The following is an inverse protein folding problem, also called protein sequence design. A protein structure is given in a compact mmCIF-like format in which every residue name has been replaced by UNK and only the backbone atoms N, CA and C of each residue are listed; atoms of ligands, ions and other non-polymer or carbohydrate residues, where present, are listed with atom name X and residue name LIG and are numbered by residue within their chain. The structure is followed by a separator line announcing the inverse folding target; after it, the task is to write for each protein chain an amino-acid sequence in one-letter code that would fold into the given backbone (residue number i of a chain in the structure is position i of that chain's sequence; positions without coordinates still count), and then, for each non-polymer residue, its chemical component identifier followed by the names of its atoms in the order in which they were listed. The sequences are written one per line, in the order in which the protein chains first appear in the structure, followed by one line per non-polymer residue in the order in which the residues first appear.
data_IF_575015475737
#
_entry.id   IF_575015475737
#
_cell.length_a   1.000
_cell.length_b   1.000
_cell.length_c   1.000
_cell.angle_alpha   90.00
_cell.angle_beta   90.00
_cell.angle_gamma   90.00
#
_symmetry.space_group_name_H-M   'P 1'
#
loop_
_entity.id
_entity.type
_entity.pdbx_description
1 polymer ?
#
# COMPACT_ATOMS: atom_id res chain seq x y z
N UNK A 1 35.36 16.08 1.57
CA UNK A 1 34.20 16.51 1.18
C UNK A 1 33.45 14.76 0.81
N UNK A 2 32.42 14.30 1.82
CA UNK A 2 31.60 13.30 1.30
C UNK A 2 31.00 12.95 2.97
N UNK A 3 29.76 13.93 2.77
CA UNK A 3 28.78 13.53 3.70
C UNK A 3 27.31 13.84 3.37
N UNK A 4 26.75 13.60 3.39
CA UNK A 4 25.50 13.39 3.26
C UNK A 4 24.23 13.22 1.73
N UNK A 5 24.78 11.46 1.59
CA UNK A 5 23.40 11.22 0.43
C UNK A 5 22.36 10.28 1.20
N UNK A 6 21.84 10.50 2.71
CA UNK A 6 21.17 9.58 3.40
C UNK A 6 19.31 9.99 3.32
N UNK A 7 19.43 11.25 3.08
CA UNK A 7 18.28 12.12 3.00
C UNK A 7 17.39 12.24 1.55
N UNK A 8 17.70 11.90 0.85
CA UNK A 8 16.83 11.56 -0.89
C UNK A 8 16.07 10.34 -0.77
N UNK A 9 15.65 9.51 0.28
CA UNK A 9 14.92 8.29 -0.10
C UNK A 9 13.40 8.22 1.22
N UNK A 10 13.87 9.63 2.28
CA UNK A 10 12.71 9.21 3.55
C UNK A 10 12.46 10.99 3.77
N UNK A 11 10.95 11.63 3.03
CA UNK A 11 10.74 13.25 3.36
C UNK A 11 10.49 12.98 4.53
N UNK A 12 11.04 13.56 5.75
CA UNK A 12 10.92 13.76 6.87
C UNK A 12 9.34 14.60 7.09
N UNK A 13 8.32 13.74 7.97
CA UNK A 13 6.94 13.89 7.76
C UNK A 13 6.52 15.48 8.73
N UNK A 14 7.02 16.59 7.92
CA UNK A 14 6.84 17.67 8.81
C UNK A 14 5.33 17.46 9.44
N UNK A 15 4.89 17.62 10.64
CA UNK A 15 3.70 17.64 11.40
C UNK A 15 3.05 19.43 11.20
N UNK A 16 2.10 19.50 10.03
CA UNK A 16 2.17 21.33 10.24
C UNK A 16 0.63 21.54 10.98
N UNK A 17 0.73 22.47 11.94
CA UNK A 17 -0.66 22.88 12.62
C UNK A 17 -1.63 23.41 11.03
N UNK A 18 -2.40 22.80 11.22
CA UNK A 18 -3.88 23.61 10.45
C UNK A 18 -4.95 23.87 10.87
N UNK A 19 -5.34 25.30 10.27
CA UNK A 19 -6.34 25.38 11.13
C UNK A 19 -7.41 25.28 10.01
N UNK A 20 -8.59 25.08 10.86
CA UNK A 20 -9.59 24.64 10.08
C UNK A 20 -10.99 25.86 10.75
N UNK A 21 -11.33 26.30 9.62
CA UNK A 21 -12.87 27.37 9.67
C UNK A 21 -13.27 26.55 10.14
N UNK A 22 -14.60 26.90 11.17
CA UNK A 22 -16.04 25.94 11.29
C UNK A 22 -16.99 27.32 10.67
N UNK A 23 -18.05 27.00 10.07
CA UNK A 23 -18.88 27.60 9.78
C UNK A 23 -19.11 28.46 7.92
N UNK A 24 -17.40 28.79 7.55
CA UNK A 24 -17.16 29.29 5.98
C UNK A 24 -16.15 28.66 5.45
N UNK A 25 -17.12 27.21 4.58
CA UNK A 25 -16.17 26.49 3.66
C UNK A 25 -15.47 27.25 2.58
N UNK A 26 -13.69 27.80 2.66
CA UNK A 26 -13.05 28.20 2.08
C UNK A 26 -13.06 27.44 1.00
N UNK A 27 -13.07 27.88 -0.32
CA UNK A 27 -12.86 27.10 -1.55
C UNK A 27 -10.98 26.68 -1.87
N UNK A 28 -10.51 27.62 -0.79
CA UNK A 28 -9.00 27.49 -0.65
C UNK A 28 -8.55 26.33 0.07
N UNK A 29 -9.48 25.56 1.16
CA UNK A 29 -8.96 24.45 1.81
C UNK A 29 -9.28 23.24 1.44
N UNK A 30 -8.33 22.37 0.60
CA UNK A 30 -8.35 21.41 0.26
C UNK A 30 -7.87 20.31 1.48
N UNK A 31 -8.63 19.54 2.05
CA UNK A 31 -8.57 18.40 2.93
C UNK A 31 -8.30 17.03 1.85
N UNK A 32 -7.53 15.98 1.96
CA UNK A 32 -7.36 14.30 1.90
C UNK A 32 -8.95 13.78 2.26
N UNK A 33 -9.05 12.96 0.98
CA UNK A 33 -10.62 12.34 1.50
C UNK A 33 -10.31 11.22 2.44
N UNK A 34 -11.32 11.08 3.15
CA UNK A 34 -11.08 10.11 4.38
C UNK A 34 -11.58 8.73 3.95
N UNK A 35 -10.62 8.43 2.71
CA UNK A 35 -10.43 6.64 2.28
C UNK A 35 -9.26 6.19 2.37
N UNK A 36 -9.42 5.52 3.37
CA UNK A 36 -8.24 4.31 3.70
C UNK A 36 -7.96 3.35 2.38
N UNK A 37 -6.55 3.52 2.48
CA UNK A 37 -5.90 2.49 1.01
C UNK A 37 -4.44 1.97 1.61
N UNK A 38 -4.44 0.60 2.51
CA UNK A 38 -2.91 0.28 2.74
C UNK A 38 -2.53 -0.57 2.09
N UNK A 39 -2.97 -0.94 0.52
CA UNK A 39 -2.33 -1.97 -0.20
C UNK A 39 -0.91 -1.15 -0.74
N UNK A 40 -0.32 -2.38 -0.45
CA UNK A 40 1.38 -2.19 -0.55
C UNK A 40 1.68 -2.26 -1.88
N UNK A 41 1.24 -2.68 -2.93
CA UNK A 41 1.12 -3.42 -4.24
C UNK A 41 0.00 -2.83 -5.22
N UNK A 42 -0.27 -2.49 -6.57
CA UNK A 42 -0.98 -2.63 -7.23
C UNK A 42 -0.71 -3.51 -8.02
N UNK A 43 -1.44 -4.16 -8.79
CA UNK A 43 -1.70 -5.23 -9.86
C UNK A 43 -0.12 -5.55 -11.14
N UNK A 44 0.09 -4.61 -10.91
CA UNK A 44 1.52 -4.43 -12.06
C UNK A 44 2.48 -4.58 -11.21
N UNK A 45 2.46 -3.48 -10.09
CA UNK A 45 3.99 -3.99 -9.27
C UNK A 45 3.84 -4.57 -8.31
N UNK A 46 2.74 -5.53 -8.21
CA UNK A 46 2.51 -6.86 -7.39
C UNK A 46 4.35 -8.09 -7.68
N UNK A 47 4.24 -8.27 -8.90
CA UNK A 47 4.93 -8.75 -9.34
C UNK A 47 6.97 -8.29 -9.42
N UNK A 48 7.20 -7.34 -9.71
CA UNK A 48 8.36 -7.31 -9.75
C UNK A 48 8.75 -6.61 -8.72
N UNK A 49 8.24 -6.21 -7.63
CA UNK A 49 8.57 -5.73 -6.39
C UNK A 49 8.62 -7.12 -5.81
N UNK A 50 7.79 -7.71 -5.82
CA UNK A 50 7.84 -9.21 -4.94
C UNK A 50 8.92 -10.38 -5.35
N UNK A 51 9.27 -10.60 -6.11
CA UNK A 51 10.49 -10.77 -7.25
C UNK A 51 12.18 -9.96 -6.37
N UNK A 52 12.48 -8.65 -6.88
CA UNK A 52 13.17 -7.80 -5.89
C UNK A 52 13.27 -8.20 -4.85
N UNK A 53 12.34 -8.04 -4.10
CA UNK A 53 12.32 -8.69 -2.41
C UNK A 53 12.98 -10.20 -2.04
N UNK A 54 12.59 -11.19 -2.91
CA UNK A 54 13.43 -12.45 -2.87
C UNK A 54 14.47 -12.67 -3.12
N UNK A 55 15.14 -12.06 -4.31
CA UNK A 55 16.39 -12.19 -5.30
C UNK A 55 17.05 -11.21 -4.48
N UNK A 56 16.49 -10.29 -3.12
CA UNK A 56 17.58 -9.34 -2.96
C UNK A 56 18.11 -10.76 -1.20
N UNK A 57 17.82 -11.61 -1.37
CA UNK A 57 18.02 -12.34 -0.18
C UNK A 57 19.46 -13.33 -0.97
N UNK A 58 20.33 -13.31 -0.18
CA UNK A 58 21.53 -13.99 -0.39
C UNK A 58 21.30 -15.37 -1.18
N UNK A 59 20.84 -16.63 -0.35
CA UNK A 59 20.22 -17.43 -0.58
C UNK A 59 20.30 -17.86 -2.15
N UNK A 60 18.65 -16.80 -2.23
CA UNK A 60 17.77 -17.18 -3.24
C UNK A 60 18.96 -16.43 -4.41
N UNK A 61 19.47 -15.24 -4.61
CA UNK A 61 20.52 -14.87 -5.14
C UNK A 61 21.26 -16.48 -5.63
N UNK A 62 21.75 -16.91 -4.75
CA UNK A 62 23.09 -18.31 -5.11
C UNK A 62 22.02 -19.24 -6.57
N UNK A 63 20.68 -19.53 -5.48
CA UNK A 63 19.91 -21.04 -6.42
C UNK A 63 20.00 -20.14 -7.84
N UNK A 64 19.36 -18.96 -7.92
CA UNK A 64 19.37 -18.27 -9.50
C UNK A 64 20.34 -17.88 -9.84
N UNK A 65 21.87 -17.58 -9.77
CA UNK A 65 22.85 -18.09 -10.38
C UNK A 65 23.38 -19.64 -11.08
N UNK A 66 22.92 -20.89 -9.84
CA UNK A 66 23.20 -21.61 -9.67
C UNK A 66 21.82 -22.34 -10.94
N UNK A 67 20.87 -21.33 -11.19
CA UNK A 67 19.76 -22.36 -12.43
C UNK A 67 20.26 -21.58 -13.44
N UNK A 68 20.61 -20.78 -13.62
CA UNK A 68 21.37 -19.66 -14.19
C UNK A 68 22.48 -20.41 -15.57
N UNK A 69 22.99 -20.75 -14.59
CA UNK A 69 24.93 -21.47 -14.93
C UNK A 69 24.50 -22.87 -16.05
N UNK A 70 23.02 -23.42 -15.52
CA UNK A 70 22.75 -25.02 -16.29
C UNK A 70 22.15 -24.23 -17.94
N UNK A 71 22.47 -23.09 -18.37
CA UNK A 71 22.09 -22.94 -19.75
C UNK A 71 22.72 -22.94 -20.51
N UNK A 72 24.27 -22.50 -19.74
CA UNK A 72 25.45 -22.86 -20.75
C UNK A 72 25.77 -24.81 -20.62
N UNK A 73 25.50 -25.50 -21.63
CA UNK A 73 25.50 -26.49 -21.87
C UNK A 73 27.16 -27.29 -21.59
N UNK A 74 28.01 -26.77 -21.41
CA UNK A 74 29.42 -26.60 -21.47
C UNK A 74 29.57 -26.92 -19.68
N UNK A 75 28.90 -26.14 -18.83
CA UNK A 75 28.80 -26.08 -17.40
C UNK A 75 27.84 -26.84 -16.84
N UNK A 76 26.76 -28.18 -17.47
CA UNK A 76 25.89 -28.46 -17.33
C UNK A 76 26.22 -29.87 -16.22
N UNK A 77 26.01 -29.89 -15.01
CA UNK A 77 26.14 -31.07 -14.28
C UNK A 77 24.74 -32.00 -14.61
N UNK A 78 23.91 -31.42 -14.80
CA UNK A 78 22.78 -32.35 -14.43
C UNK A 78 21.58 -31.04 -15.51
N UNK A 79 20.24 -31.78 -15.25
CA UNK A 79 18.58 -31.77 -15.71
C UNK A 79 18.84 -30.35 -15.53
N UNK A 80 18.05 -29.40 -16.00
CA UNK A 80 17.44 -27.62 -15.83
C UNK A 80 16.49 -28.24 -15.10
N UNK A 81 15.25 -29.02 -14.72
CA UNK A 81 14.34 -29.33 -13.99
C UNK A 81 14.97 -29.36 -12.43
N UNK A 82 15.90 -29.93 -12.57
CA UNK A 82 15.80 -30.34 -11.12
C UNK A 82 16.81 -29.02 -10.23
N UNK A 83 17.13 -27.82 -11.22
CA UNK A 83 17.71 -26.63 -10.13
C UNK A 83 16.56 -25.30 -10.37
N UNK A 84 15.36 -25.68 -11.24
CA UNK A 84 14.42 -24.25 -11.40
C UNK A 84 13.15 -24.73 -10.78
N UNK A 85 13.02 -26.21 -10.23
CA UNK A 85 11.70 -26.89 -9.55
C UNK A 85 12.14 -26.02 -8.08
N UNK A 86 12.98 -26.13 -7.62
CA UNK A 86 13.16 -25.62 -6.05
C UNK A 86 12.68 -24.46 -6.09
N UNK A 87 13.29 -23.67 -6.94
CA UNK A 87 13.40 -22.41 -6.86
C UNK A 87 11.96 -21.90 -7.37
N UNK A 88 11.47 -22.67 -8.41
CA UNK A 88 9.89 -21.75 -8.94
C UNK A 88 8.61 -22.30 -7.82
N UNK A 89 9.09 -23.14 -7.01
CA UNK A 89 8.28 -24.01 -5.99
C UNK A 89 8.18 -22.71 -4.45
N UNK A 90 9.61 -22.05 -4.47
CA UNK A 90 9.67 -21.20 -3.21
C UNK A 90 8.98 -20.10 -3.72
N UNK A 91 9.35 -19.79 -4.89
CA UNK A 91 8.81 -18.18 -5.45
C UNK A 91 7.45 -18.39 -5.32
N UNK A 92 6.79 -19.22 -6.44
CA UNK A 92 5.54 -19.29 -5.99
C UNK A 92 4.75 -19.51 -4.82
N UNK A 93 5.05 -19.81 -3.97
CA UNK A 93 4.57 -20.40 -2.30
C UNK A 93 4.88 -18.98 -2.13
N UNK A 94 5.93 -18.24 -1.96
CA UNK A 94 5.87 -16.98 -1.35
C UNK A 94 5.10 -15.37 -2.31
N UNK A 95 4.61 -15.73 -3.56
CA UNK A 95 3.45 -15.04 -4.59
C UNK A 95 2.30 -15.33 -4.07
N UNK A 96 1.87 -16.80 -3.21
CA UNK A 96 0.28 -16.99 -3.53
C UNK A 96 0.25 -16.38 -1.91
N UNK A 97 1.38 -16.38 -1.42
CA UNK A 97 1.27 -15.88 0.26
C UNK A 97 0.72 -14.52 0.42
N UNK A 98 2.17 -13.88 -0.23
CA UNK A 98 2.00 -11.90 -0.16
C UNK A 98 0.57 -12.05 -1.02
N UNK A 99 0.30 -12.46 -2.13
CA UNK A 99 -1.07 -12.14 -2.70
C UNK A 99 -2.52 -12.65 -1.72
N UNK A 100 -2.41 -13.42 -0.90
CA UNK A 100 -3.28 -13.32 -0.13
C UNK A 100 -3.70 -12.40 1.06
N UNK A 101 -2.32 -12.35 1.46
CA UNK A 101 -2.05 -10.74 2.64
C UNK A 101 -1.88 -9.82 1.84
N UNK A 102 -2.51 -9.41 0.93
CA UNK A 102 -2.91 -8.17 0.37
C UNK A 102 -4.14 -8.05 -0.49
N UNK A 103 -4.76 -9.48 -0.36
CA UNK A 103 -6.05 -9.20 -0.72
C UNK A 103 -7.34 -9.46 0.63
N UNK A 104 -6.04 -9.97 1.87
CA UNK A 104 -7.22 -9.65 2.81
C UNK A 104 -6.87 -8.52 3.44
N UNK A 105 -5.89 -7.52 3.21
CA UNK A 105 -5.94 -5.98 3.61
C UNK A 105 -6.85 -5.43 3.09
N UNK A 106 -7.28 -5.51 1.31
CA UNK A 106 -8.07 -4.99 0.35
C UNK A 106 -9.55 -5.25 1.47
N UNK A 107 -10.09 -6.44 1.51
CA UNK A 107 -10.86 -6.83 1.99
C UNK A 107 -11.73 -5.88 3.09
N UNK A 108 -10.91 -6.08 4.32
CA UNK A 108 -10.30 -5.10 5.55
C UNK A 108 -10.40 -3.45 5.36
N UNK A 109 -9.83 -2.75 4.34
CA UNK A 109 -10.03 -1.22 4.45
C UNK A 109 -11.35 -1.47 3.13
N UNK A 110 -11.69 -2.22 2.63
CA UNK A 110 -13.48 -1.93 2.14
C UNK A 110 -14.28 -2.15 3.05
N UNK A 111 -14.48 -2.50 4.13
CA UNK A 111 -15.28 -2.80 4.95
C UNK A 111 -15.08 -1.62 5.98
N UNK A 112 -13.86 -1.18 6.53
CA UNK A 112 -13.96 -0.02 7.03
C UNK A 112 -14.21 1.41 6.57
N UNK A 113 -14.11 1.25 4.96
CA UNK A 113 -14.58 2.67 4.16
C UNK A 113 -16.01 2.35 3.59
N UNK A 114 -16.53 1.47 4.16
CA UNK A 114 -18.25 1.12 3.54
C UNK A 114 -18.77 1.36 5.56
N UNK A 115 -18.31 1.56 6.07
CA UNK A 115 -19.23 1.81 7.22
C UNK A 115 -19.57 3.21 7.44
N UNK A 116 -21.03 2.89 7.90
CA UNK A 116 -22.41 3.94 7.47
C UNK A 116 -21.82 4.51 9.45
N UNK A 117 -22.24 5.63 9.06
CA UNK A 117 -22.00 6.65 10.33
C UNK A 117 -23.52 7.53 9.77
N UNK A 118 -23.93 8.16 11.35
CA UNK A 118 -24.80 8.89 11.36
C UNK A 118 -24.33 10.57 11.36
N UNK A 119 -24.12 11.31 10.18
CA UNK A 119 -24.01 12.61 10.53
C UNK A 119 -24.86 13.50 10.26
N UNK A 120 -24.89 14.70 11.59
CA UNK A 120 -26.22 15.70 11.92
C UNK A 120 -25.99 16.50 11.02
N UNK A 121 -26.95 17.17 10.71
CA UNK A 121 -27.13 18.28 9.62
C UNK A 121 -28.13 19.32 9.91
N UNK A 122 -28.53 20.29 9.97
CA UNK A 122 -28.79 21.89 10.10
C UNK A 122 -30.85 20.89 9.66
N UNK A 123 -30.83 20.22 9.51
CA UNK A 123 -31.99 19.58 9.21
C UNK A 123 -32.69 17.93 9.13
N UNK A 124 -31.59 17.33 10.57
CA UNK A 124 -31.48 16.14 10.63
C UNK A 124 -30.89 15.20 10.60
N UNK A 125 -30.80 14.01 10.55
CA UNK A 125 -29.85 13.12 10.25
C UNK A 125 -29.62 12.44 9.29
N UNK A 126 -28.32 12.24 8.59
CA UNK A 126 -28.39 11.63 7.04
C UNK A 126 -26.89 10.28 7.17
N UNK A 127 -27.19 9.26 6.82
CA UNK A 127 -26.63 8.34 6.94
C UNK A 127 -25.48 8.78 6.03
N UNK A 128 -24.11 8.81 6.24
CA UNK A 128 -22.97 8.91 5.47
C UNK A 128 -22.19 7.60 5.27
N UNK A 129 -21.16 7.12 4.45
CA UNK A 129 -20.40 6.17 4.24
C UNK A 129 -19.16 7.02 5.07
N UNK A 130 -18.08 6.23 6.20
CA UNK A 130 -17.15 6.45 6.49
C UNK A 130 -16.19 7.18 5.16
N UNK A 131 -15.70 6.62 4.22
CA UNK A 131 -15.22 7.23 3.26
C UNK A 131 -15.48 8.85 2.50
N UNK A 132 -16.98 9.08 2.96
CA UNK A 132 -17.31 10.17 2.40
C UNK A 132 -17.09 11.37 3.14
N UNK A 133 -17.06 11.22 4.47
CA UNK A 133 -16.69 12.29 5.68
C UNK A 133 -15.77 13.11 5.16
N UNK A 134 -16.28 14.73 5.37
CA UNK A 134 -15.52 15.65 4.74
C UNK A 134 -15.39 16.31 6.22
N UNK A 135 -13.90 16.57 6.20
CA UNK A 135 -13.59 17.52 7.92
C UNK A 135 -14.29 18.76 7.46
N UNK A 136 -14.44 19.20 6.85
CA UNK A 136 -14.85 20.94 6.62
C UNK A 136 -16.10 21.14 6.42
N UNK A 137 -17.45 20.50 5.82
CA UNK A 137 -18.31 20.05 5.69
C UNK A 137 -19.15 19.67 6.79
N UNK A 138 -19.12 18.82 7.84
CA UNK A 138 -19.67 18.04 8.59
C UNK A 138 -19.80 18.75 10.08
N UNK A 139 -18.85 19.40 10.29
CA UNK A 139 -17.86 20.41 11.30
C UNK A 139 -18.89 21.16 11.14
N UNK A 140 -19.42 22.35 10.73
CA UNK A 140 -20.18 23.59 10.32
C UNK A 140 -21.59 23.38 10.45
N UNK A 141 -21.91 22.25 10.39
CA UNK A 141 -23.37 21.54 10.07
C UNK A 141 -23.82 21.34 11.43
N UNK A 142 -22.92 20.96 12.80
CA UNK A 142 -23.30 20.51 14.45
C UNK A 142 -22.98 21.92 15.54
N UNK A 143 -22.60 22.97 14.99
CA UNK A 143 -22.03 24.64 15.54
C UNK A 143 -23.10 25.50 15.13
N UNK A 144 -24.46 25.33 14.50
CA UNK A 144 -25.53 25.97 13.79
C UNK A 144 -26.34 25.54 13.85
N UNK A 145 -26.95 24.58 15.23
CA UNK A 145 -28.29 24.14 15.91
C UNK A 145 -27.96 24.53 17.28
N UNK A 146 -26.79 24.56 18.18
CA UNK A 146 -27.05 25.77 18.96
C UNK A 146 -27.27 27.09 18.91
#
# INVERSE_FOLDING_TARGET
CAGRCHNCCFPEKAYRARVVNLGHPSKTQHFPSNKINNQKYSILSFFPLVLFEQFSIFLNLIYLVLSCSQFIPDLRVGQLYTYWGPLGFVLCVTFIREAIDDIRRWLRDREVNQTSYSKIVRHGQVRVTSAEIKVLSDFSKHCLID
#
